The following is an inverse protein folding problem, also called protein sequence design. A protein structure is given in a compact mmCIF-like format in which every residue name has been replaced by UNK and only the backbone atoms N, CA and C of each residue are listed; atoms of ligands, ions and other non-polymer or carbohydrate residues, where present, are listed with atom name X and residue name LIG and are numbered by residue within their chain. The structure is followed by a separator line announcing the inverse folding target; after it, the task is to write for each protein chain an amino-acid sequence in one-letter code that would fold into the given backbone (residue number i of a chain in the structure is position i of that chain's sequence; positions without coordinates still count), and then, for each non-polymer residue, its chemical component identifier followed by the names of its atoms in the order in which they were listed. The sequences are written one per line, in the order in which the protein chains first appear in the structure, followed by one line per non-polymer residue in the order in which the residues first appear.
data_IF_069572534044
#
_entry.id   IF_069572534044
#
_cell.length_a   1.000
_cell.length_b   1.000
_cell.length_c   1.000
_cell.angle_alpha   90.00
_cell.angle_beta   90.00
_cell.angle_gamma   90.00
#
_symmetry.space_group_name_H-M   'P 1'
#
loop_
_entity.id
_entity.type
_entity.pdbx_description
1 polymer ?
#
# COMPACT_ATOMS: atom_id res chain seq x y z
N UNK A 1 7.98 -1.32 -10.41
CA UNK A 1 7.29 -0.65 -10.03
C UNK A 1 5.99 -0.08 -10.76
N UNK A 2 5.16 -0.35 -9.96
CA UNK A 2 3.80 -0.10 -10.42
C UNK A 2 3.20 1.39 -10.02
N UNK A 3 2.84 2.24 -10.76
CA UNK A 3 2.45 3.80 -10.72
C UNK A 3 0.93 3.56 -9.99
N UNK A 4 0.32 2.49 -9.34
CA UNK A 4 -0.75 2.66 -8.89
C UNK A 4 -0.32 1.15 -7.44
N UNK A 5 0.83 0.85 -7.24
CA UNK A 5 1.16 0.67 -6.08
C UNK A 5 1.60 1.74 -5.26
N UNK A 6 2.48 2.70 -5.91
CA UNK A 6 2.91 3.80 -5.66
C UNK A 6 2.07 4.85 -4.67
N UNK A 7 0.97 5.22 -5.41
CA UNK A 7 -0.31 5.97 -4.79
C UNK A 7 -0.89 5.40 -3.47
N UNK A 8 -0.86 4.28 -3.12
CA UNK A 8 -1.14 3.39 -2.42
C UNK A 8 -0.03 3.45 -1.25
N UNK A 9 1.33 3.40 -1.64
CA UNK A 9 2.26 3.73 -0.23
C UNK A 9 2.21 5.39 -0.33
N UNK A 10 1.99 6.29 -1.02
CA UNK A 10 1.91 7.71 -0.76
C UNK A 10 0.83 7.99 0.07
N UNK A 11 -0.31 7.22 -0.39
CA UNK A 11 -1.88 7.44 1.26
C UNK A 11 -0.91 7.02 2.55
N UNK A 12 -0.47 5.82 2.44
CA UNK A 12 -0.28 5.15 3.61
C UNK A 12 1.18 6.20 4.54
N UNK A 13 2.04 6.57 3.68
CA UNK A 13 2.49 7.66 4.52
C UNK A 13 2.02 9.02 4.62
N UNK A 14 1.09 9.31 3.96
CA UNK A 14 0.18 10.74 4.27
C UNK A 14 -1.05 10.40 5.62
N UNK A 15 -1.20 8.89 5.84
CA UNK A 15 -1.90 8.22 7.26
C UNK A 15 -0.76 8.17 8.21
N UNK A 16 0.45 7.59 8.22
CA UNK A 16 1.47 7.85 9.33
C UNK A 16 1.87 9.12 9.39
N UNK A 17 2.09 9.96 8.49
CA UNK A 17 2.10 11.40 9.11
C UNK A 17 1.10 11.84 9.81
N UNK A 18 -0.26 11.73 9.62
CA UNK A 18 -1.40 11.82 10.41
C UNK A 18 -1.03 11.82 11.91
N UNK A 19 -1.13 10.33 12.01
CA UNK A 19 -0.93 9.70 12.83
C UNK A 19 0.18 10.12 14.06
N UNK A 20 1.42 10.55 12.95
CA UNK A 20 1.75 11.23 13.80
C UNK A 20 2.17 12.61 14.78
N UNK A 21 0.69 13.39 14.45
CA UNK A 21 0.06 14.61 14.66
C UNK A 21 -0.82 14.60 15.84
N UNK A 22 -1.57 13.45 15.50
CA UNK A 22 -2.70 12.86 16.71
C UNK A 22 -1.56 12.77 18.15
N UNK A 23 -2.37 13.87 18.90
CA UNK A 23 -2.29 13.90 20.31
C UNK A 23 -3.10 12.58 20.96
N UNK A 24 -4.24 12.47 20.42
CA UNK A 24 -5.13 11.41 20.88
C UNK A 24 -4.75 9.84 20.08
N UNK A 25 -4.60 9.12 21.40
CA UNK A 25 -4.12 7.50 21.26
C UNK A 25 -5.21 6.70 20.11
N UNK A 26 -6.04 6.81 20.79
CA UNK A 26 -7.38 6.37 19.54
C UNK A 26 -7.40 7.07 18.53
N UNK A 27 -7.34 8.11 18.37
CA UNK A 27 -7.30 8.74 16.73
C UNK A 27 -5.80 8.45 15.98
N UNK A 28 -4.81 8.06 17.08
CA UNK A 28 -3.16 8.11 16.27
C UNK A 28 -3.44 6.13 16.07
N UNK A 29 -3.52 5.35 16.51
CA UNK A 29 -4.35 3.90 15.92
C UNK A 29 -5.00 3.91 14.90
N UNK A 30 -5.81 4.77 14.80
CA UNK A 30 -7.25 4.49 13.51
C UNK A 30 -6.12 5.45 12.22
N UNK A 31 -5.46 6.27 12.40
CA UNK A 31 -4.31 6.19 11.40
C UNK A 31 -3.57 5.31 10.97
N UNK A 32 -2.60 4.78 12.11
CA UNK A 32 -1.93 3.67 11.87
C UNK A 32 -2.62 2.39 11.16
N UNK A 33 -3.90 2.23 11.08
CA UNK A 33 -4.58 0.84 10.92
C UNK A 33 -4.80 1.84 9.30
N UNK A 34 -5.29 2.42 8.72
CA UNK A 34 -5.46 3.01 7.65
C UNK A 34 -4.21 3.26 6.80
N UNK A 35 -3.18 3.21 7.58
CA UNK A 35 -1.81 3.10 6.45
C UNK A 35 -1.55 1.74 6.17
N UNK A 36 -1.74 0.67 7.43
CA UNK A 36 -1.38 -0.60 7.10
C UNK A 36 -2.22 -1.08 5.99
N UNK A 37 -3.58 -0.78 6.22
CA UNK A 37 -4.44 -1.04 4.81
C UNK A 37 -4.20 -0.59 3.17
N UNK A 38 -3.58 0.67 3.31
CA UNK A 38 -2.91 1.07 2.11
C UNK A 38 -1.52 0.34 1.84
N UNK A 39 -1.13 -0.11 2.47
CA UNK A 39 0.77 -0.81 2.53
C UNK A 39 -0.03 -2.23 1.65
N UNK A 40 -0.50 -2.94 2.52
CA UNK A 40 -1.87 -4.38 1.73
C UNK A 40 -2.11 -3.89 0.39
N UNK A 41 -2.95 -3.66 -0.02
CA UNK A 41 -3.40 -2.98 -1.26
C UNK A 41 -2.08 -2.69 -2.04
N UNK A 42 -1.08 -1.69 -1.81
CA UNK A 42 -0.05 -1.52 -2.38
C UNK A 42 0.70 -3.17 -2.77
N UNK A 43 1.22 -3.48 -1.73
CA UNK A 43 1.94 -5.04 -2.25
C UNK A 43 1.38 -5.87 -2.93
N UNK A 44 -0.57 -5.95 -2.64
CA UNK A 44 -1.12 -6.62 -3.58
C UNK A 44 -1.10 -6.43 -5.14
N UNK A 45 -1.28 -5.09 -5.06
CA UNK A 45 -1.18 -4.74 -6.60
C UNK A 45 0.59 -4.82 -7.51
N UNK A 46 1.40 -4.66 -6.40
CA UNK A 46 2.67 -4.78 -7.47
C UNK A 46 2.79 -6.09 -7.69
N UNK A 47 2.57 -7.23 -6.71
CA UNK A 47 2.63 -8.89 -6.82
C UNK A 47 1.27 -8.95 -8.16
N UNK A 48 -0.09 -8.46 -8.51
CA UNK A 48 -0.73 -8.91 -9.60
C UNK A 48 -0.02 -8.34 -11.11
N UNK A 49 0.87 -6.63 -10.85
CA UNK A 49 1.25 -6.16 -12.20
C UNK A 49 2.53 -6.93 -12.30
N UNK A 50 3.60 -7.75 -11.19
CA UNK A 50 4.62 -8.95 -11.55
C UNK A 50 4.29 -10.24 -12.12
N UNK A 51 2.72 -10.36 -12.06
CA UNK A 51 2.38 -11.98 -12.33
C UNK A 51 1.83 -11.35 -13.76
N UNK A 52 1.31 -10.30 -14.24
CA UNK A 52 0.98 -9.99 -15.56
C UNK A 52 2.42 -9.48 -16.58
N UNK A 53 3.34 -9.27 -16.25
CA UNK A 53 4.98 -8.82 -16.70
C UNK A 53 5.45 -10.31 -17.39
N UNK A 54 4.98 -11.58 -16.28
CA UNK A 54 4.96 -12.86 -16.58
C UNK A 54 4.19 -13.56 -17.54
N UNK A 55 3.88 -13.62 -18.62
CA UNK A 55 3.16 -14.56 -19.25
C UNK A 55 4.01 -16.18 -19.25
N UNK A 56 3.35 -16.96 -18.75
CA UNK A 56 3.54 -18.29 -19.02
C UNK A 56 4.13 -18.72 -20.04
N UNK A 57 5.25 -19.02 -20.16
CA UNK A 57 6.12 -19.52 -21.92
C UNK A 57 5.43 -21.08 -21.50
N UNK A 58 4.41 -20.96 -22.40
CA UNK A 58 3.20 -21.92 -23.51
C UNK A 58 5.09 -22.52 -23.89
N UNK A 59 5.76 -23.28 -23.70
CA UNK A 59 6.59 -24.55 -24.53
C UNK A 59 5.38 -25.19 -25.51
N UNK A 60 6.28 -24.78 -26.55
CA UNK A 60 5.32 -25.56 -27.73
C UNK A 60 6.04 -26.45 -28.02
#
# INVERSE_FOLDING_TARGET
MSLRADMYRQKAAEAKQSAAKATNASIKRAFEEVAAGWLVLAEQLEWMDSQQAFPPQQET
#
